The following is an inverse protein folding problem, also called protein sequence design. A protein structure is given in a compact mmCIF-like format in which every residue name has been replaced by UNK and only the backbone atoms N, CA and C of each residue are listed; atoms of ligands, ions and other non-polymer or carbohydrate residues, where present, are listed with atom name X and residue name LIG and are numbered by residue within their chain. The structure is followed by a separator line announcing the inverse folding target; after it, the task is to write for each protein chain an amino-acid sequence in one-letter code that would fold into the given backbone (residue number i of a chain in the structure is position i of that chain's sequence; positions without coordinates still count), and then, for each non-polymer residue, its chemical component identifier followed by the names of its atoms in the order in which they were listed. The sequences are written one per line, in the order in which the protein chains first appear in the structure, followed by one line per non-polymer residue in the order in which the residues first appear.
data_IF_238980566798
#
_entry.id   IF_238980566798
#
_cell.length_a   1.000
_cell.length_b   1.000
_cell.length_c   1.000
_cell.angle_alpha   90.00
_cell.angle_beta   90.00
_cell.angle_gamma   90.00
#
_symmetry.space_group_name_H-M   'P 1'
#
loop_
_entity.id
_entity.type
_entity.pdbx_description
1 polymer ?
#
# COMPACT_ATOMS: atom_id res chain seq x y z
N UNK A 1 10.98 -30.85 45.11
CA UNK A 1 10.81 -30.52 43.86
C UNK A 1 10.34 -29.33 43.43
N UNK A 2 11.51 -28.58 43.45
CA UNK A 2 10.83 -26.56 42.92
C UNK A 2 10.67 -27.34 41.58
N UNK A 3 10.28 -26.34 41.07
CA UNK A 3 9.39 -26.09 39.63
C UNK A 3 11.00 -25.81 39.17
N UNK A 4 10.91 -26.02 37.91
CA UNK A 4 12.18 -25.57 36.75
C UNK A 4 12.00 -24.21 36.47
N UNK A 5 12.23 -23.19 36.86
CA UNK A 5 11.98 -21.50 36.69
C UNK A 5 12.13 -21.94 34.89
N UNK A 6 11.07 -21.84 34.49
CA UNK A 6 11.25 -21.83 32.54
C UNK A 6 12.06 -20.14 32.24
N UNK A 7 13.15 -20.64 31.87
CA UNK A 7 13.78 -19.42 31.30
C UNK A 7 13.30 -18.17 30.66
N UNK A 8 13.02 -17.06 31.04
CA UNK A 8 12.89 -16.01 30.09
C UNK A 8 12.96 -15.77 28.97
N UNK A 9 11.92 -15.70 27.82
CA UNK A 9 12.34 -15.63 26.55
C UNK A 9 12.62 -14.03 26.64
N UNK A 10 14.46 -14.30 26.12
CA UNK A 10 14.55 -12.60 25.53
C UNK A 10 14.33 -11.70 24.73
N UNK A 11 13.98 -10.75 24.92
CA UNK A 11 13.36 -9.87 23.81
C UNK A 11 13.49 -8.48 23.84
N UNK A 12 14.35 -7.93 22.39
CA UNK A 12 14.75 -6.39 22.13
C UNK A 12 13.74 -5.58 22.11
N UNK A 13 12.73 -5.81 22.42
CA UNK A 13 11.53 -4.70 22.62
C UNK A 13 10.13 -5.68 23.00
N UNK A 14 9.77 -5.01 24.52
CA UNK A 14 8.50 -5.38 24.85
C UNK A 14 7.67 -4.21 24.94
N UNK A 15 5.72 -4.02 24.46
CA UNK A 15 5.51 -3.01 24.12
C UNK A 15 4.18 -3.27 25.10
N UNK A 16 3.56 -2.35 26.19
CA UNK A 16 2.37 -2.95 26.33
C UNK A 16 1.54 -1.96 26.41
N UNK A 17 0.30 -1.86 25.54
CA UNK A 17 -0.66 -1.53 25.22
C UNK A 17 -2.28 -1.63 25.81
N UNK A 18 -2.95 -0.68 25.26
CA UNK A 18 -4.47 -0.56 26.45
C UNK A 18 -5.42 -2.00 25.20
N UNK A 19 -5.22 -1.76 24.10
CA UNK A 19 -5.36 -2.86 22.77
C UNK A 19 -4.25 -3.06 22.07
N UNK A 20 -4.84 -4.23 21.29
CA UNK A 20 -4.36 -4.93 20.10
C UNK A 20 -5.23 -5.95 19.38
N UNK A 21 -5.03 -5.01 18.09
CA UNK A 21 -5.60 -5.61 16.89
C UNK A 21 -4.61 -6.55 16.21
N UNK A 22 -4.82 -7.78 15.90
CA UNK A 22 -3.71 -8.56 15.81
C UNK A 22 -3.88 -8.45 14.49
N UNK A 23 -5.53 -8.64 13.70
CA UNK A 23 -5.39 -8.67 12.30
C UNK A 23 -5.60 -9.62 11.86
N UNK A 24 -5.99 -11.61 12.90
CA UNK A 24 -5.37 -12.73 12.16
C UNK A 24 -6.55 -13.25 12.00
N UNK A 25 -6.80 -14.26 11.59
CA UNK A 25 -8.20 -14.94 11.15
C UNK A 25 -9.57 -14.80 12.36
N UNK A 26 -9.09 -14.91 13.64
CA UNK A 26 -10.18 -14.63 14.66
C UNK A 26 -10.94 -12.93 14.56
N UNK A 27 -10.78 -11.97 14.17
CA UNK A 27 -10.53 -10.77 13.93
C UNK A 27 -10.92 -10.15 15.47
N UNK A 28 -10.08 -10.48 16.49
CA UNK A 28 -10.17 -10.03 17.55
C UNK A 28 -9.94 -8.83 18.23
N UNK A 29 -10.07 -8.12 18.94
CA UNK A 29 -9.41 -7.03 19.67
C UNK A 29 -9.55 -7.49 21.09
N UNK A 30 -7.58 -7.85 21.44
CA UNK A 30 -7.17 -7.62 22.96
C UNK A 30 -7.25 -6.71 23.79
N UNK A 31 -7.44 -6.96 24.67
CA UNK A 31 -7.07 -5.88 26.38
C UNK A 31 -6.37 -6.02 26.97
N UNK A 32 -5.54 -5.10 27.33
CA UNK A 32 -4.36 -5.38 27.99
C UNK A 32 -2.92 -6.79 27.69
N UNK A 33 -3.12 -6.33 26.77
CA UNK A 33 -1.92 -7.30 25.99
C UNK A 33 -0.46 -6.65 25.65
N UNK A 34 0.58 -7.65 25.94
CA UNK A 34 1.65 -7.05 25.48
C UNK A 34 2.54 -7.93 23.81
N UNK A 35 3.05 -7.26 23.53
CA UNK A 35 4.14 -7.84 21.88
C UNK A 35 5.25 -7.34 21.83
N UNK A 36 6.13 -8.95 21.82
CA UNK A 36 7.20 -8.79 22.01
C UNK A 36 8.08 -9.40 21.02
N UNK A 37 9.00 -8.54 20.75
CA UNK A 37 10.25 -7.96 19.62
C UNK A 37 11.26 -8.59 19.79
N UNK A 38 12.09 -9.80 18.87
CA UNK A 38 13.18 -10.29 18.84
C UNK A 38 13.61 -10.07 17.14
N UNK A 39 15.17 -9.94 17.51
CA UNK A 39 15.80 -9.87 15.94
C UNK A 39 14.44 -9.62 14.55
N UNK A 40 13.62 -8.35 15.15
CA UNK A 40 13.18 -7.71 13.43
C UNK A 40 11.78 -8.46 13.88
N UNK A 41 11.36 -9.50 14.58
CA UNK A 41 10.10 -10.50 14.23
C UNK A 41 9.00 -9.82 15.38
N UNK A 42 7.98 -10.78 15.89
CA UNK A 42 7.13 -10.84 16.69
C UNK A 42 7.39 -12.10 17.38
N UNK A 43 7.98 -12.00 18.84
CA UNK A 43 8.11 -13.36 19.27
C UNK A 43 7.29 -14.07 20.41
N UNK A 44 6.59 -12.54 20.68
CA UNK A 44 5.10 -13.16 21.40
C UNK A 44 4.09 -11.84 21.16
N UNK A 45 2.96 -12.75 21.59
CA UNK A 45 1.79 -11.85 21.69
C UNK A 45 0.97 -12.31 23.59
N UNK A 46 1.03 -11.81 24.25
CA UNK A 46 0.65 -12.00 25.28
C UNK A 46 -0.29 -11.61 26.07
N UNK A 47 -1.08 -11.91 27.13
CA UNK A 47 -1.91 -11.19 28.40
C UNK A 47 -1.01 -10.08 29.26
N UNK A 48 -0.67 -9.09 29.41
CA UNK A 48 0.16 -8.10 30.15
C UNK A 48 1.31 -8.86 31.13
N UNK A 49 0.11 -9.65 31.61
CA UNK A 49 0.40 -10.46 33.66
C UNK A 49 1.41 -11.02 33.03
N UNK A 50 1.54 -12.40 32.16
CA UNK A 50 1.94 -13.12 31.34
C UNK A 50 3.41 -12.50 30.80
N UNK A 51 3.41 -11.70 29.88
CA UNK A 51 4.45 -11.13 29.36
C UNK A 51 5.44 -10.74 30.60
N UNK A 52 5.11 -9.77 31.34
CA UNK A 52 6.08 -9.26 32.65
C UNK A 52 6.69 -10.59 33.28
N UNK A 53 6.11 -11.85 33.16
CA UNK A 53 6.29 -13.03 33.98
C UNK A 53 7.46 -13.91 33.28
N UNK A 54 7.14 -13.80 31.81
CA UNK A 54 8.10 -14.55 31.45
C UNK A 54 8.96 -13.81 29.95
N UNK A 55 9.08 -12.81 29.71
CA UNK A 55 9.79 -12.37 29.14
C UNK A 55 10.61 -11.20 29.71
N UNK A 56 11.75 -11.37 29.64
CA UNK A 56 13.11 -10.30 29.41
C UNK A 56 13.54 -9.29 28.29
N UNK A 57 12.81 -7.69 28.49
CA UNK A 57 13.36 -7.41 27.33
C UNK A 57 14.19 -6.56 27.08
N UNK A 58 15.11 -5.89 26.47
CA UNK A 58 16.33 -5.19 26.57
C UNK A 58 15.95 -3.88 26.83
N UNK A 59 14.35 -3.34 25.87
CA UNK A 59 13.60 -2.24 26.21
C UNK A 59 12.05 -2.67 26.40
N UNK A 60 11.44 -1.66 27.17
CA UNK A 60 9.61 -1.70 27.97
C UNK A 60 9.87 -0.64 27.18
N UNK A 61 7.94 -0.70 26.33
CA UNK A 61 7.59 0.78 26.22
C UNK A 61 6.20 0.67 26.88
N UNK A 62 5.54 1.43 27.71
CA UNK A 62 4.26 1.77 28.31
C UNK A 62 3.52 2.24 26.95
N UNK A 63 2.45 2.24 26.86
CA UNK A 63 1.70 2.92 25.63
C UNK A 63 0.11 3.21 25.72
N UNK A 64 -0.04 4.02 27.29
CA UNK A 64 -1.30 3.90 27.72
C UNK A 64 -2.38 4.47 26.40
N UNK A 65 -3.31 4.30 26.87
CA UNK A 65 -4.29 4.61 25.72
C UNK A 65 -4.47 4.36 23.85
N UNK A 66 -3.21 3.78 23.71
CA UNK A 66 -2.83 3.14 22.51
C UNK A 66 -3.93 1.97 22.46
N UNK A 67 -3.96 1.83 20.60
CA UNK A 67 -4.08 0.86 20.53
C UNK A 67 -2.57 0.30 19.32
N UNK A 68 -2.56 -0.70 19.44
CA UNK A 68 -1.50 -1.62 18.59
C UNK A 68 -2.12 -2.19 17.33
N UNK A 69 -1.72 -2.22 16.29
CA UNK A 69 -2.05 -2.68 14.86
C UNK A 69 -0.97 -2.91 14.33
N UNK A 70 -1.09 -3.77 12.90
CA UNK A 70 -0.08 -4.17 12.06
C UNK A 70 0.20 -2.74 11.37
N UNK A 71 1.17 -2.71 10.52
CA UNK A 71 1.44 -1.39 9.35
C UNK A 71 0.45 -2.05 8.44
N UNK A 72 0.24 -0.31 8.42
CA UNK A 72 -0.88 -0.42 7.12
C UNK A 72 -0.19 -0.08 5.30
N UNK A 73 -0.79 -0.93 4.58
CA UNK A 73 -0.32 -1.43 3.24
C UNK A 73 -0.53 -1.26 2.38
N UNK A 74 -0.10 0.37 1.93
CA UNK A 74 -0.47 0.96 0.93
C UNK A 74 -0.25 0.06 -0.57
N UNK A 75 -1.26 -0.46 -1.20
CA UNK A 75 -0.94 -1.62 -2.48
C UNK A 75 -0.80 -0.20 -3.97
N UNK A 76 -0.97 0.34 -3.98
CA UNK A 76 -1.00 1.28 -4.74
C UNK A 76 -0.82 2.68 -4.87
N UNK A 77 0.37 3.06 -5.39
CA UNK A 77 1.18 4.37 -5.58
C UNK A 77 1.64 4.70 -6.89
N UNK A 78 2.24 6.03 -7.10
CA UNK A 78 3.24 6.62 -7.84
C UNK A 78 3.49 8.13 -6.57
N UNK A 79 4.58 6.99 -5.55
CA UNK A 79 4.68 8.35 -4.82
C UNK A 79 5.70 9.22 -5.30
N UNK A 80 6.77 9.22 -6.44
CA UNK A 80 6.96 10.73 -6.83
C UNK A 80 6.15 11.63 -7.22
N UNK A 81 4.66 11.38 -7.56
CA UNK A 81 4.21 12.40 -7.93
C UNK A 81 3.77 13.38 -6.86
N UNK A 82 3.95 12.87 -5.57
CA UNK A 82 3.57 13.83 -4.29
C UNK A 82 4.21 15.28 -4.38
N UNK A 83 5.02 15.46 -5.63
CA UNK A 83 5.70 16.99 -6.05
C UNK A 83 4.76 17.35 -7.05
N UNK A 84 3.64 16.65 -7.66
CA UNK A 84 2.69 17.21 -8.49
C UNK A 84 1.25 17.79 -7.92
N UNK A 85 1.38 17.20 -6.64
CA UNK A 85 -0.25 17.49 -5.55
C UNK A 85 -0.76 18.91 -5.80
N UNK A 86 -1.88 18.61 -6.58
CA UNK A 86 -3.03 19.87 -6.46
C UNK A 86 -2.31 20.84 -8.07
N UNK A 87 -1.44 20.09 -8.93
CA UNK A 87 -1.08 20.95 -10.45
C UNK A 87 -2.26 20.98 -11.00
N UNK A 88 -3.30 20.09 -11.24
CA UNK A 88 -4.38 19.94 -11.51
C UNK A 88 -5.53 19.25 -11.13
N UNK A 89 -6.94 19.81 -10.73
CA UNK A 89 -7.68 19.12 -10.00
C UNK A 89 -9.03 19.31 -10.81
N UNK A 90 -9.71 18.61 -10.72
CA UNK A 90 -11.15 18.63 -11.20
C UNK A 90 -11.43 18.48 -12.97
N UNK A 91 -11.00 17.91 -13.46
CA UNK A 91 -10.74 17.04 -14.55
C UNK A 91 -10.89 15.51 -14.26
N UNK A 92 -11.14 15.31 -15.95
CA UNK A 92 -11.48 13.97 -16.20
C UNK A 92 -9.81 13.19 -16.51
N UNK A 93 -9.82 11.73 -16.23
CA UNK A 93 -8.69 11.18 -16.20
C UNK A 93 -8.00 11.61 -17.37
N UNK A 94 -8.28 11.70 -18.94
CA UNK A 94 -7.87 11.58 -20.02
C UNK A 94 -7.11 13.32 -20.58
N UNK A 95 -7.91 14.17 -19.86
CA UNK A 95 -7.53 15.94 -19.77
C UNK A 95 -6.70 15.68 -19.12
N UNK A 96 -7.38 15.43 -17.85
CA UNK A 96 -5.96 15.13 -16.82
C UNK A 96 -4.39 14.87 -17.02
N UNK A 97 -4.43 13.54 -17.84
CA UNK A 97 -3.41 12.72 -18.07
C UNK A 97 -2.52 13.40 -19.34
N UNK A 98 -3.60 14.27 -20.37
CA UNK A 98 -2.72 14.08 -21.41
C UNK A 98 -2.22 15.85 -21.31
N UNK A 99 -3.23 16.68 -20.81
CA UNK A 99 -2.99 18.34 -21.02
C UNK A 99 -2.14 18.52 -19.47
N UNK A 100 -1.69 17.86 -18.46
CA UNK A 100 -1.01 18.28 -17.00
C UNK A 100 -0.19 17.35 -16.91
N UNK A 101 -0.30 15.82 -16.72
CA UNK A 101 0.66 15.11 -16.13
C UNK A 101 1.57 14.43 -17.12
N UNK A 102 1.20 13.83 -18.09
CA UNK A 102 2.37 13.32 -18.74
C UNK A 102 3.53 14.74 -19.60
N UNK A 103 2.93 16.02 -19.87
CA UNK A 103 4.15 17.38 -20.18
C UNK A 103 4.61 17.44 -19.05
N UNK A 104 3.93 17.82 -17.65
CA UNK A 104 4.68 17.70 -16.44
C UNK A 104 6.46 16.83 -16.22
N UNK A 105 5.53 15.41 -16.38
CA UNK A 105 6.54 14.34 -16.38
C UNK A 105 7.42 14.30 -17.44
N UNK A 106 7.74 14.29 -18.58
CA UNK A 106 8.19 14.76 -19.70
C UNK A 106 9.24 15.72 -19.74
N UNK A 107 8.86 16.57 -18.99
CA UNK A 107 10.08 18.05 -18.71
C UNK A 107 10.38 17.74 -17.45
N UNK A 108 9.89 16.87 -16.02
CA UNK A 108 10.49 17.32 -14.90
C UNK A 108 11.08 15.82 -14.16
N UNK A 109 10.57 14.80 -14.82
CA UNK A 109 11.33 13.83 -14.11
C UNK A 109 12.20 13.10 -14.42
N UNK A 110 13.31 12.97 -13.57
CA UNK A 110 14.27 12.83 -13.88
C UNK A 110 14.73 12.02 -12.06
N UNK A 111 16.22 11.47 -11.80
CA UNK A 111 16.52 10.79 -10.67
C UNK A 111 15.96 12.05 -9.53
N UNK A 112 16.34 13.16 -9.72
CA UNK A 112 16.23 13.55 -8.69
C UNK A 112 14.93 13.93 -8.04
N UNK A 113 13.91 14.45 -9.10
CA UNK A 113 12.85 14.96 -9.06
C UNK A 113 11.83 13.32 -8.51
N UNK A 114 12.59 12.05 -8.75
CA UNK A 114 12.32 10.82 -7.77
C UNK A 114 12.46 10.47 -6.81
N UNK A 115 14.03 11.25 -6.67
CA UNK A 115 14.12 10.85 -5.03
C UNK A 115 13.40 11.64 -4.05
N UNK A 116 13.60 13.43 -4.58
CA UNK A 116 12.80 14.17 -3.72
C UNK A 116 11.28 14.17 -3.48
N UNK A 117 10.34 13.45 -4.66
CA UNK A 117 8.70 13.48 -4.70
C UNK A 117 8.98 11.94 -3.70
N UNK A 118 9.87 10.78 -3.47
CA UNK A 118 9.87 9.60 -3.16
C UNK A 118 10.13 9.94 -1.38
N UNK A 119 11.13 10.97 -1.32
CA UNK A 119 11.00 11.22 0.48
C UNK A 119 10.21 11.58 0.82
N UNK A 120 9.47 12.70 0.14
CA UNK A 120 7.96 13.41 0.38
C UNK A 120 6.87 12.61 0.95
N UNK A 121 6.91 11.59 -0.25
CA UNK A 121 5.76 10.35 0.26
C UNK A 121 6.14 9.99 1.79
N UNK A 122 7.15 9.14 1.48
CA UNK A 122 7.73 8.55 2.86
C UNK A 122 7.40 9.57 4.06
N UNK A 123 7.82 10.32 3.83
CA UNK A 123 7.49 11.54 4.98
C UNK A 123 6.15 11.68 5.65
N UNK A 124 5.09 11.65 4.69
CA UNK A 124 3.59 11.66 4.54
C UNK A 124 3.58 10.20 5.10
N UNK A 125 3.66 9.14 4.40
CA UNK A 125 3.28 7.57 4.23
C UNK A 125 3.58 7.23 6.03
N UNK A 126 5.29 7.62 6.50
CA UNK A 126 5.38 7.15 7.58
C UNK A 126 4.63 7.65 8.71
N UNK A 127 4.14 8.84 8.74
CA UNK A 127 3.08 9.57 9.88
C UNK A 127 1.85 8.99 9.71
N UNK A 128 1.51 8.21 8.34
CA UNK A 128 0.36 7.78 8.38
C UNK A 128 -0.01 6.20 8.90
N UNK A 129 1.45 6.05 9.57
CA UNK A 129 1.59 4.37 9.67
C UNK A 129 1.66 3.15 8.56
N UNK A 130 1.86 3.90 7.32
CA UNK A 130 2.44 2.96 6.05
C UNK A 130 3.57 2.58 6.60
N UNK A 131 3.57 1.30 6.51
CA UNK A 131 5.12 0.35 6.86
C UNK A 131 5.55 -0.23 5.38
N UNK A 132 4.42 -0.46 4.17
CA UNK A 132 4.38 -1.06 3.16
C UNK A 132 4.36 -0.36 2.02
N UNK A 133 4.15 -0.18 1.03
CA UNK A 133 3.51 0.20 -0.21
C UNK A 133 4.02 -0.32 -1.24
N UNK A 134 3.32 -0.44 -2.38
CA UNK A 134 3.85 -0.91 -4.04
C UNK A 134 3.57 0.49 -4.74
N UNK A 135 4.63 0.59 -5.51
CA UNK A 135 5.04 1.57 -6.38
C UNK A 135 5.02 1.66 -7.72
N UNK A 136 4.49 2.69 -9.02
CA UNK A 136 4.62 2.59 -10.46
C UNK A 136 4.83 3.90 -10.49
N UNK A 137 5.97 4.04 -11.17
CA UNK A 137 6.87 5.02 -11.22
C UNK A 137 8.02 5.08 -11.99
N UNK A 138 8.42 5.83 -12.51
CA UNK A 138 9.85 5.68 -13.74
C UNK A 138 11.37 5.47 -12.62
N UNK A 139 12.08 5.12 -12.85
CA UNK A 139 13.35 5.12 -11.93
C UNK A 139 13.45 4.30 -10.70
N UNK A 140 12.81 3.61 -10.71
CA UNK A 140 12.44 2.52 -9.34
C UNK A 140 13.86 2.31 -8.66
N UNK A 141 15.21 2.36 -9.34
CA UNK A 141 16.29 1.79 -8.82
C UNK A 141 16.45 3.29 -7.63
N UNK A 142 15.86 4.50 -8.08
CA UNK A 142 15.57 5.63 -7.09
C UNK A 142 14.95 5.27 -6.44
N UNK A 143 13.80 5.11 -5.84
CA UNK A 143 13.08 4.63 -5.10
C UNK A 143 12.98 3.38 -4.81
N UNK A 144 13.52 2.67 -4.82
CA UNK A 144 14.39 1.86 -4.08
C UNK A 144 15.79 1.50 -2.76
N UNK A 145 16.26 3.01 -3.71
CA UNK A 145 17.20 3.43 -2.96
C UNK A 145 16.66 4.39 -1.64
N UNK A 146 16.08 5.23 -2.11
CA UNK A 146 15.34 5.90 -1.02
C UNK A 146 14.41 5.24 -0.04
N UNK A 147 13.86 4.22 0.08
CA UNK A 147 13.18 3.30 0.90
C UNK A 147 13.91 2.61 1.53
N UNK A 148 15.26 1.60 0.79
CA UNK A 148 16.27 1.51 1.48
C UNK A 148 17.13 1.79 2.87
N UNK A 149 17.17 3.13 2.20
CA UNK A 149 17.93 4.51 3.41
C UNK A 149 16.87 4.83 4.32
N UNK A 150 15.95 4.94 4.13
CA UNK A 150 14.87 5.47 5.30
C UNK A 150 13.86 4.13 6.19
N UNK A 151 14.56 3.00 5.74
CA UNK A 151 14.08 1.66 6.39
C UNK A 151 12.61 1.38 5.94
N UNK A 152 12.38 1.84 4.98
CA UNK A 152 10.63 1.73 4.25
C UNK A 152 10.73 0.24 3.82
N UNK A 153 9.46 -0.12 3.41
CA UNK A 153 9.07 -1.33 2.53
C UNK A 153 8.77 -1.06 1.43
N UNK A 154 9.00 -1.68 0.22
CA UNK A 154 8.21 -1.16 -0.87
C UNK A 154 8.59 -2.57 -1.82
N UNK A 155 7.39 -2.35 -2.61
CA UNK A 155 7.49 -3.02 -4.36
C UNK A 155 7.43 -1.88 -5.10
N UNK A 156 8.97 -2.08 -6.04
CA UNK A 156 9.18 -1.36 -6.21
C UNK A 156 9.22 -1.81 -8.12
N UNK A 157 7.91 -1.06 -8.71
CA UNK A 157 7.57 -0.93 -9.85
C UNK A 157 8.53 -0.97 -11.13
N UNK A 158 8.84 -2.53 -12.19
CA UNK A 158 9.15 -2.11 -13.17
C UNK A 158 8.43 -1.85 -14.18
N UNK A 159 8.84 -0.78 -14.58
CA UNK A 159 7.37 0.13 -15.40
C UNK A 159 7.66 -0.68 -16.42
N UNK A 160 6.48 -0.13 -17.31
CA UNK A 160 6.43 -0.62 -18.70
C UNK A 160 5.52 0.03 -19.59
N UNK A 161 6.07 0.62 -20.43
CA UNK A 161 4.96 1.68 -21.56
C UNK A 161 5.81 0.92 -23.33
N UNK A 162 4.71 1.23 -23.81
CA UNK A 162 5.32 1.18 -25.32
C UNK A 162 5.67 2.81 -25.97
N UNK A 163 5.84 3.66 -25.42
CA UNK A 163 6.10 4.77 -25.67
C UNK A 163 7.49 5.86 -25.08
N UNK A 164 8.35 6.12 -25.86
CA UNK A 164 9.74 6.98 -25.29
C UNK A 164 8.83 7.82 -23.98
N UNK A 165 10.14 7.70 -23.03
CA UNK A 165 10.07 8.65 -22.19
C UNK A 165 11.40 9.37 -21.39
N UNK A 166 11.64 10.32 -20.40
CA UNK A 166 13.01 10.53 -20.09
C UNK A 166 13.60 9.59 -19.62
N UNK A 167 12.88 8.31 -18.74
CA UNK A 167 13.84 7.21 -18.42
C UNK A 167 14.23 5.87 -19.64
N UNK A 168 13.57 6.01 -20.60
CA UNK A 168 13.69 4.30 -21.10
C UNK A 168 13.08 4.89 -22.73
N UNK A 169 13.62 4.07 -24.02
CA UNK A 169 12.89 4.73 -25.84
C UNK A 169 11.83 3.69 -25.70
N UNK A 170 11.64 2.25 -25.47
CA UNK A 170 10.98 1.59 -25.80
C UNK A 170 10.82 0.48 -24.64
N UNK A 171 10.04 -0.31 -25.23
CA UNK A 171 9.26 -1.28 -24.24
C UNK A 171 10.48 -2.13 -24.03
N UNK A 172 11.70 -3.16 -24.97
CA UNK A 172 12.99 -3.52 -24.42
C UNK A 172 13.46 -2.91 -23.80
N UNK A 173 13.85 -1.31 -23.49
CA UNK A 173 14.66 -0.84 -22.52
C UNK A 173 13.71 -1.21 -21.21
N UNK A 174 12.78 -0.58 -21.22
CA UNK A 174 12.06 -0.80 -20.22
C UNK A 174 12.51 -2.31 -19.49
N UNK A 175 11.83 -3.23 -20.03
CA UNK A 175 11.97 -4.23 -19.22
C UNK A 175 13.64 -4.85 -18.84
N UNK A 176 14.74 -4.52 -19.93
CA UNK A 176 15.56 -4.50 -19.48
C UNK A 176 16.30 -3.74 -17.68
N UNK A 177 15.89 -2.14 -18.19
CA UNK A 177 15.40 -1.85 -17.09
C UNK A 177 15.40 -2.86 -15.47
N UNK A 178 14.23 -2.97 -15.77
CA UNK A 178 13.62 -3.91 -14.50
C UNK A 178 14.33 -4.68 -14.55
N UNK A 179 14.44 -6.08 -15.29
CA UNK A 179 15.50 -6.80 -14.96
C UNK A 179 17.25 -6.51 -13.99
N UNK A 180 17.70 -5.22 -14.58
CA UNK A 180 18.48 -4.86 -13.44
C UNK A 180 18.36 -4.42 -12.43
N UNK A 181 17.17 -3.52 -12.28
CA UNK A 181 16.64 -3.45 -10.60
C UNK A 181 16.17 -5.35 -10.12
N UNK A 182 15.58 -6.27 -10.23
CA UNK A 182 15.39 -7.32 -9.93
C UNK A 182 16.67 -7.81 -9.55
N UNK A 183 17.72 -7.98 -10.42
CA UNK A 183 19.07 -8.57 -9.62
C UNK A 183 19.92 -7.77 -8.81
N UNK A 184 19.74 -6.37 -8.64
CA UNK A 184 20.36 -5.23 -7.61
C UNK A 184 19.31 -5.54 -6.39
N UNK A 185 18.07 -6.37 -6.46
CA UNK A 185 17.16 -6.35 -4.90
C UNK A 185 17.32 -7.30 -4.72
N UNK A 186 17.45 -8.56 -5.69
CA UNK A 186 16.68 -10.15 -5.75
C UNK A 186 16.57 -10.50 -3.62
N UNK A 187 17.50 -10.31 -3.26
CA UNK A 187 17.18 -10.49 -1.58
C UNK A 187 17.62 -9.22 -0.86
N UNK A 188 17.08 -8.14 -0.91
CA UNK A 188 16.63 -7.07 -0.10
C UNK A 188 15.88 -7.28 0.55
N UNK A 189 15.90 -6.91 1.89
CA UNK A 189 14.72 -7.24 2.66
C UNK A 189 13.64 -6.22 2.79
N UNK A 190 13.91 -4.87 2.41
CA UNK A 190 12.52 -4.14 2.21
C UNK A 190 12.10 -3.55 0.69
N UNK A 191 13.41 -3.96 -0.16
CA UNK A 191 12.75 -3.72 -1.45
C UNK A 191 12.25 -4.68 -2.21
N UNK A 192 11.78 -4.99 -2.90
CA UNK A 192 11.14 -5.92 -4.00
C UNK A 192 10.51 -5.64 -5.20
N UNK A 193 11.58 -6.12 -6.48
CA UNK A 193 10.74 -5.56 -7.68
C UNK A 193 9.50 -6.47 -7.78
N UNK A 194 8.65 -5.54 -8.52
CA UNK A 194 7.28 -6.07 -9.37
C UNK A 194 7.50 -5.49 -10.75
N UNK A 195 7.10 -6.58 -11.86
CA UNK A 195 6.31 -5.51 -12.93
C UNK A 195 5.25 -4.79 -13.05
N UNK A 196 5.31 -3.74 -13.18
CA UNK A 196 4.36 -2.46 -13.27
C UNK A 196 3.84 -1.97 -15.22
N UNK A 197 3.46 -2.86 -15.93
CA UNK A 197 3.10 -2.60 -17.43
C UNK A 197 1.85 -1.56 -17.06
N UNK A 198 1.59 -0.16 -17.51
CA UNK A 198 1.23 0.82 -17.44
C UNK A 198 -0.38 0.20 -16.83
N UNK A 199 -0.89 -0.13 -18.28
CA UNK A 199 -2.02 -0.35 -18.45
C UNK A 199 -2.47 -0.94 -19.32
N UNK A 200 -3.40 -1.55 -19.89
CA UNK A 200 -3.64 -2.15 -21.27
C UNK A 200 -3.70 -1.30 -22.14
N UNK A 201 -4.45 0.07 -22.43
CA UNK A 201 -3.76 0.81 -23.78
C UNK A 201 -2.86 1.76 -23.88
N UNK A 202 -1.82 1.40 -22.94
CA UNK A 202 -0.11 2.21 -22.61
C UNK A 202 0.62 0.84 -23.29
N UNK A 203 0.18 -0.01 -23.14
CA UNK A 203 1.34 -1.72 -23.53
C UNK A 203 0.53 -2.49 -24.21
N UNK A 204 0.99 -2.81 -25.65
CA UNK A 204 0.55 -3.90 -26.42
C UNK A 204 1.05 -5.22 -25.98
N UNK A 205 0.26 -6.23 -26.54
CA UNK A 205 0.51 -7.48 -26.24
C UNK A 205 1.61 -7.78 -26.09
N UNK A 206 2.44 -8.05 -27.16
CA UNK A 206 4.03 -8.41 -27.02
C UNK A 206 4.74 -7.89 -25.67
N UNK A 207 4.85 -7.19 -25.22
CA UNK A 207 5.48 -7.04 -23.76
C UNK A 207 4.62 -7.40 -22.78
N UNK A 208 3.26 -7.24 -23.02
CA UNK A 208 2.28 -7.54 -21.79
C UNK A 208 2.68 -9.14 -21.94
N UNK A 209 2.63 -9.94 -22.81
CA UNK A 209 3.18 -11.86 -23.20
C UNK A 209 4.44 -11.48 -22.49
N UNK A 210 5.42 -10.98 -22.87
CA UNK A 210 6.75 -11.06 -21.85
C UNK A 210 6.95 -10.76 -20.62
N UNK A 211 6.34 -9.72 -20.44
CA UNK A 211 5.74 -9.31 -18.96
C UNK A 211 5.21 -10.73 -18.13
N UNK A 212 4.30 -11.28 -18.88
CA UNK A 212 3.61 -12.92 -17.85
C UNK A 212 4.73 -13.55 -17.90
N UNK A 213 5.68 -13.85 -19.15
CA UNK A 213 6.60 -15.29 -19.33
C UNK A 213 7.73 -15.12 -17.62
N UNK A 214 8.02 -13.59 -17.90
CA UNK A 214 9.32 -12.88 -16.99
C UNK A 214 8.51 -12.87 -15.88
N UNK A 215 7.66 -12.78 -15.27
CA UNK A 215 7.10 -12.72 -14.21
C UNK A 215 6.58 -14.09 -13.58
N UNK A 216 6.06 -14.87 -14.15
CA UNK A 216 6.26 -16.56 -14.31
C UNK A 216 7.75 -17.28 -13.91
N UNK A 217 8.80 -16.91 -14.38
CA UNK A 217 10.21 -16.94 -13.93
C UNK A 217 10.80 -16.66 -13.08
N UNK A 218 10.21 -15.17 -12.66
CA UNK A 218 11.10 -14.43 -11.34
C UNK A 218 9.83 -14.58 -10.51
N UNK A 219 9.21 -15.22 -10.25
CA UNK A 219 8.00 -15.90 -9.07
C UNK A 219 7.44 -14.19 -8.28
N UNK A 220 7.43 -13.17 -8.93
CA UNK A 220 6.93 -11.75 -9.01
C UNK A 220 5.88 -11.29 -9.50
N UNK A 221 5.10 -10.49 -8.50
CA UNK A 221 3.83 -9.77 -8.85
C UNK A 221 4.17 -8.96 -10.03
N UNK A 222 2.80 -8.90 -10.60
CA UNK A 222 2.28 -7.95 -11.93
C UNK A 222 1.22 -6.72 -11.52
N UNK A 223 1.57 -5.68 -11.84
CA UNK A 223 0.95 -4.61 -11.17
C UNK A 223 0.45 -3.74 -12.19
N UNK A 224 -0.86 -3.76 -12.78
CA UNK A 224 -1.38 -2.84 -13.72
C UNK A 224 -2.82 -1.71 -13.15
N UNK A 225 -2.80 -0.57 -13.93
CA UNK A 225 -4.38 -0.30 -14.25
C UNK A 225 -5.45 -0.93 -14.86
N UNK A 226 -6.18 -1.16 -14.53
CA UNK A 226 -7.41 -2.09 -15.01
C UNK A 226 -8.47 -1.57 -15.12
N UNK A 227 -9.80 -1.44 -15.98
CA UNK A 227 -10.96 -1.03 -15.54
C UNK A 227 -11.20 -0.14 -14.96
N UNK A 228 -10.47 1.28 -14.90
CA UNK A 228 -10.50 2.22 -14.25
C UNK A 228 -11.49 3.55 -14.52
N UNK A 229 -11.70 3.06 -15.86
CA UNK A 229 -12.87 4.10 -16.17
C UNK A 229 -13.70 3.69 -17.70
N UNK A 230 -15.02 3.73 -17.93
CA UNK A 230 -15.63 3.93 -18.86
C UNK A 230 -15.07 4.03 -20.29
N UNK A 231 -14.34 5.02 -20.76
CA UNK A 231 -13.18 5.34 -21.79
C UNK A 231 -12.24 4.66 -21.98
N UNK A 232 -11.36 4.29 -21.32
CA UNK A 232 -10.55 3.32 -21.23
C UNK A 232 -11.11 1.69 -21.78
N UNK A 233 -12.18 1.07 -21.12
CA UNK A 233 -12.74 -0.13 -21.22
C UNK A 233 -13.39 -0.37 -23.02
N UNK A 234 -14.18 1.07 -23.16
CA UNK A 234 -14.38 1.20 -25.03
C UNK A 234 -13.05 1.03 -25.71
N UNK A 235 -12.54 2.01 -25.14
CA UNK A 235 -11.14 2.39 -25.81
C UNK A 235 -10.46 1.34 -26.71
N UNK A 236 -10.35 0.12 -25.38
CA UNK A 236 -9.65 -1.14 -25.72
C UNK A 236 -10.57 -2.19 -26.61
N UNK A 237 -11.42 -2.08 -25.82
CA UNK A 237 -12.85 -2.88 -27.18
C UNK A 237 -12.93 -2.61 -28.57
N UNK A 238 -12.87 -0.87 -28.53
CA UNK A 238 -12.85 -0.42 -29.83
C UNK A 238 -11.51 -0.84 -30.60
N UNK A 239 -10.29 -1.19 -29.93
CA UNK A 239 -9.18 -1.23 -30.62
C UNK A 239 -8.85 -2.55 -30.46
N UNK A 240 -9.26 -3.74 -29.59
CA UNK A 240 -8.95 -5.09 -29.74
C UNK A 240 -10.31 -5.91 -29.71
N UNK A 241 -11.45 -5.56 -29.86
CA UNK A 241 -12.83 -6.41 -29.96
C UNK A 241 -13.02 -7.14 -28.68
N UNK A 242 -12.17 -6.83 -27.40
CA UNK A 242 -12.43 -7.59 -26.33
C UNK A 242 -12.46 -6.28 -24.93
N UNK A 243 -12.88 -6.65 -23.78
CA UNK A 243 -12.57 -5.91 -22.85
C UNK A 243 -11.44 -6.10 -22.16
N UNK A 244 -10.83 -4.91 -21.36
CA UNK A 244 -9.53 -5.47 -20.77
C UNK A 244 -8.94 -6.27 -20.16
N UNK A 245 -10.09 -6.90 -18.93
CA UNK A 245 -9.65 -8.22 -18.69
C UNK A 245 -9.93 -9.74 -19.53
N UNK A 246 -10.92 -9.50 -20.51
CA UNK A 246 -10.77 -10.73 -21.25
C UNK A 246 -9.50 -10.44 -22.24
N UNK A 247 -8.69 -9.79 -22.48
CA UNK A 247 -7.28 -9.79 -23.17
C UNK A 247 -6.29 -10.04 -22.29
N UNK A 248 -6.52 -9.57 -21.19
CA UNK A 248 -5.27 -9.99 -19.68
C UNK A 248 -5.26 -11.37 -19.65
N UNK A 249 -7.00 -12.27 -19.46
CA UNK A 249 -6.96 -13.77 -19.36
C UNK A 249 -6.29 -14.19 -20.70
N UNK A 250 -6.74 -13.62 -21.80
CA UNK A 250 -6.11 -14.73 -23.01
C UNK A 250 -4.66 -14.78 -22.72
N UNK A 251 -4.28 -13.65 -22.65
CA UNK A 251 -2.20 -13.90 -22.81
C UNK A 251 -1.88 -14.30 -21.41
N UNK A 252 -3.02 -14.94 -20.64
CA UNK A 252 -2.53 -15.70 -19.25
C UNK A 252 -1.92 -14.70 -18.29
N UNK A 253 -2.88 -13.57 -17.90
CA UNK A 253 -1.40 -12.65 -16.93
C UNK A 253 -2.83 -12.77 -15.78
N UNK A 254 -4.12 -13.53 -16.02
CA UNK A 254 -4.93 -13.32 -14.72
C UNK A 254 -4.63 -14.41 -13.72
N UNK A 255 -4.34 -14.20 -12.53
CA UNK A 255 -3.89 -15.02 -11.55
C UNK A 255 -3.38 -14.65 -10.24
N UNK A 256 -2.88 -15.07 -9.06
CA UNK A 256 -2.90 -14.73 -7.91
C UNK A 256 -1.43 -14.21 -7.83
N UNK A 257 -0.45 -13.72 -8.75
CA UNK A 257 0.53 -12.67 -8.87
C UNK A 257 -0.24 -11.15 -9.70
N UNK A 258 -0.89 -10.89 -10.31
CA UNK A 258 -1.72 -9.84 -11.00
C UNK A 258 -2.18 -8.97 -9.61
N UNK A 259 -1.86 -7.57 -9.62
CA UNK A 259 -2.71 -7.10 -8.82
C UNK A 259 -3.29 -5.66 -9.88
N UNK A 260 -4.36 -5.81 -10.01
CA UNK A 260 -5.45 -5.14 -10.62
C UNK A 260 -5.66 -4.08 -10.18
N UNK A 261 -5.82 -2.95 -10.46
CA UNK A 261 -5.85 -1.50 -9.55
C UNK A 261 -7.20 -1.12 -10.43
N UNK A 262 -8.01 0.05 -9.47
CA UNK A 262 -9.33 0.65 -9.53
C UNK A 262 -10.72 -0.16 -9.47
N UNK A 263 -10.56 -1.16 -10.73
CA UNK A 263 -11.29 -1.60 -11.24
C UNK A 263 -12.67 -1.48 -10.60
N UNK A 264 -13.35 -0.10 -11.36
CA UNK A 264 -14.68 0.54 -11.16
C UNK A 264 -15.79 0.11 -12.40
N UNK A 265 -15.40 -0.48 -13.45
CA UNK A 265 -16.08 -0.78 -14.71
C UNK A 265 -16.05 -2.72 -14.60
N UNK A 266 -16.13 -3.03 -13.57
CA UNK A 266 -16.62 -4.65 -13.98
C UNK A 266 -18.18 -5.21 -14.29
N UNK A 267 -17.95 -6.16 -14.67
CA UNK A 267 -19.51 -6.87 -15.17
C UNK A 267 -19.03 -8.36 -14.42
N UNK A 268 -20.80 -8.92 -13.93
CA UNK A 268 -20.75 -9.93 -13.07
C UNK A 268 -19.88 -10.89 -13.43
N UNK A 269 -20.08 -11.60 -14.71
CA UNK A 269 -18.79 -12.78 -15.34
C UNK A 269 -17.58 -12.43 -14.80
N UNK A 270 -17.01 -11.53 -15.08
CA UNK A 270 -15.72 -10.52 -14.74
C UNK A 270 -15.31 -10.73 -13.60
N UNK A 271 -16.07 -10.28 -12.62
CA UNK A 271 -16.18 -10.56 -10.66
C UNK A 271 -16.12 -12.15 -10.44
N UNK A 272 -17.05 -12.92 -11.48
CA UNK A 272 -16.37 -14.21 -10.91
C UNK A 272 -15.26 -15.04 -11.52
N UNK A 273 -14.80 -14.36 -12.84
CA UNK A 273 -13.84 -14.75 -13.69
C UNK A 273 -12.17 -14.30 -12.35
N UNK A 274 -12.00 -13.43 -11.65
CA UNK A 274 -11.54 -12.35 -10.94
C UNK A 274 -11.06 -13.30 -9.76
N UNK A 275 -12.91 -14.17 -9.17
CA UNK A 275 -12.52 -15.12 -8.05
C UNK A 275 -11.88 -16.61 -8.01
N UNK A 276 -12.25 -17.38 -9.54
CA UNK A 276 -11.55 -18.52 -9.95
C UNK A 276 -10.22 -18.36 -10.16
N UNK A 277 -9.80 -17.27 -10.76
CA UNK A 277 -7.95 -16.79 -11.14
C UNK A 277 -7.22 -16.72 -9.77
N UNK A 278 -7.97 -16.10 -8.96
CA UNK A 278 -7.30 -15.66 -7.62
C UNK A 278 -6.26 -14.18 -7.77
N UNK A 279 -6.89 -13.34 -8.90
CA UNK A 279 -6.58 -12.03 -9.01
C UNK A 279 -6.73 -11.12 -8.03
N UNK A 280 -6.02 -10.67 -7.60
CA UNK A 280 -5.84 -9.36 -6.66
C UNK A 280 -6.12 -8.09 -7.12
N UNK A 281 -7.41 -7.34 -6.25
CA UNK A 281 -7.73 -6.26 -6.95
C UNK A 281 -7.47 -4.98 -5.50
N UNK A 282 -7.05 -3.74 -5.64
CA UNK A 282 -6.74 -2.87 -5.20
C UNK A 282 -7.59 -1.68 -5.76
N UNK A 283 -8.44 -1.60 -4.63
CA UNK A 283 -9.55 -0.40 -4.60
C UNK A 283 -8.92 1.07 -4.02
N UNK A 284 -8.77 1.89 -4.88
CA UNK A 284 -8.75 3.90 -4.50
C UNK A 284 -9.42 3.98 -4.93
N UNK A 285 -10.60 4.48 -3.44
CA UNK A 285 -11.53 4.97 -3.45
C UNK A 285 -11.48 6.14 -3.75
N UNK A 286 -10.43 7.23 -3.12
CA UNK A 286 -10.91 8.92 -3.13
C UNK A 286 -10.19 9.12 -4.61
N UNK A 287 -9.45 8.47 -5.15
CA UNK A 287 -8.47 9.07 -6.73
C UNK A 287 -9.88 8.29 -7.52
N UNK A 288 -10.32 7.43 -7.47
CA UNK A 288 -11.66 7.37 -8.26
C UNK A 288 -13.12 8.30 -8.17
N UNK A 289 -13.14 8.34 -7.09
CA UNK A 289 -13.83 9.70 -7.01
C UNK A 289 -13.67 10.86 -7.40
N UNK A 290 -12.60 11.19 -7.32
CA UNK A 290 -12.02 12.22 -7.31
C UNK A 290 -11.72 12.49 -9.33
N UNK A 291 -11.49 11.83 -9.76
CA UNK A 291 -11.25 11.78 -11.00
C UNK A 291 -12.87 11.28 -11.73
N UNK A 292 -13.82 10.62 -11.03
CA UNK A 292 -15.15 10.58 -11.54
C UNK A 292 -14.95 8.85 -12.08
N UNK A 293 -14.25 8.31 -11.99
CA UNK A 293 -13.89 6.52 -12.33
C UNK A 293 -15.25 5.88 -12.31
N UNK A 294 -15.33 6.17 -11.52
CA UNK A 294 -16.83 5.51 -11.15
C UNK A 294 -16.80 4.11 -9.65
N UNK A 295 -17.18 3.33 -9.27
CA UNK A 295 -17.29 2.49 -8.27
C UNK A 295 -16.94 1.32 -8.43
N UNK A 296 -15.75 0.87 -7.51
CA UNK A 296 -15.25 -0.68 -7.40
C UNK A 296 -16.61 -1.25 -6.58
N UNK A 297 -16.86 -2.48 -7.08
CA UNK A 297 -18.05 -2.72 -6.43
C UNK A 297 -17.50 -4.06 -5.13
N UNK A 298 -16.63 -3.29 -4.29
CA UNK A 298 -15.78 -3.77 -3.29
C UNK A 298 -16.56 -4.84 -3.00
N UNK A 299 -18.43 -4.61 -2.30
CA UNK A 299 -18.73 -5.59 -1.53
C UNK A 299 -19.44 -7.18 -2.01
N UNK A 300 -19.32 -6.79 -3.17
CA UNK A 300 -19.76 -8.10 -4.60
C UNK A 300 -18.15 -8.78 -4.59
N UNK A 301 -17.23 -8.20 -5.03
CA UNK A 301 -15.68 -8.78 -4.91
C UNK A 301 -15.53 -9.79 -3.56
N UNK A 302 -16.17 -8.94 -2.81
CA UNK A 302 -15.28 -9.91 -1.25
C UNK A 302 -16.38 -11.13 -1.43
N UNK A 303 -17.82 -10.79 -1.50
CA UNK A 303 -18.55 -12.01 -1.86
C UNK A 303 -18.26 -12.75 -2.65
N UNK A 304 -17.81 -12.63 -3.33
CA UNK A 304 -17.31 -13.43 -4.34
C UNK A 304 -16.09 -14.35 -4.19
N UNK A 305 -15.30 -14.02 -3.22
CA UNK A 305 -14.13 -14.44 -2.64
C UNK A 305 -12.46 -13.81 -3.28
N UNK A 306 -12.93 -12.73 -4.07
CA UNK A 306 -11.96 -11.66 -4.72
C UNK A 306 -10.86 -11.41 -3.16
N UNK A 307 -10.06 -11.17 -3.30
CA UNK A 307 -8.86 -10.63 -2.28
C UNK A 307 -9.42 -9.37 -2.76
N UNK A 308 -9.48 -8.23 -2.04
CA UNK A 308 -9.74 -6.44 -2.35
C UNK A 308 -8.71 -6.30 -1.30
N UNK A 309 -7.52 -5.22 -1.30
CA UNK A 309 -6.86 -4.60 -1.14
C UNK A 309 -7.03 -2.99 -1.23
N UNK A 310 -6.42 -1.80 -0.36
CA UNK A 310 -7.01 -0.54 -0.46
C UNK A 310 -5.21 0.02 -0.91
N UNK A 311 -5.52 1.27 -2.10
CA UNK A 311 -3.77 2.10 -2.32
C UNK A 311 -4.91 3.57 -2.51
N UNK A 312 -4.05 4.13 -2.17
CA UNK A 312 -4.05 5.50 -2.35
C UNK A 312 -3.72 6.82 -3.78
N UNK A 313 -3.41 5.10 -4.70
CA UNK A 313 -3.10 6.34 -5.60
C UNK A 313 -1.70 7.08 -5.61
N UNK A 314 -1.39 7.72 -6.75
CA UNK A 314 -0.78 9.11 -6.74
C UNK A 314 -1.36 10.36 -5.80
N UNK A 315 -0.31 11.29 -5.23
CA UNK A 315 -0.96 12.51 -4.78
C UNK A 315 -1.37 13.22 -5.82
N UNK A 316 -1.25 13.21 -6.98
CA UNK A 316 -1.30 14.17 -8.03
C UNK A 316 -3.15 13.88 -8.45
N UNK A 317 -3.49 12.38 -8.50
CA UNK A 317 -4.66 12.17 -8.57
C UNK A 317 -5.93 12.05 -7.34
N UNK A 318 -5.49 11.93 -5.77
CA UNK A 318 -5.68 11.87 -4.81
C UNK A 318 -5.39 13.20 -3.60
N UNK A 319 -4.62 13.95 -3.97
CA UNK A 319 -3.58 14.97 -3.24
C UNK A 319 -3.28 14.37 -1.69
N UNK A 320 -3.37 13.17 -1.35
CA UNK A 320 -2.79 12.71 0.03
C UNK A 320 -2.32 11.07 -0.43
N UNK A 321 -1.90 10.77 1.10
CA UNK A 321 -1.19 9.01 0.89
C UNK A 321 -1.66 8.97 1.90
N UNK A 322 -2.91 8.84 2.16
CA UNK A 322 -3.64 8.87 3.93
C UNK A 322 -4.51 7.73 3.61
N UNK A 323 -4.34 6.10 3.96
CA UNK A 323 -4.80 5.19 4.07
C UNK A 323 -5.71 5.00 5.50
N UNK A 324 -5.53 5.95 6.45
CA UNK A 324 -7.09 5.86 7.39
C UNK A 324 -8.34 6.63 6.67
N UNK A 325 -8.08 7.46 5.80
CA UNK A 325 -9.11 8.45 4.55
C UNK A 325 -9.43 7.06 3.40
N UNK A 326 -8.28 6.63 3.04
CA UNK A 326 -8.96 5.79 1.94
C UNK A 326 -10.03 4.25 2.82
N UNK A 327 -9.21 4.19 4.08
CA UNK A 327 -10.38 3.00 4.75
C UNK A 327 -11.56 3.35 5.37
N UNK A 328 -11.53 4.80 5.65
CA UNK A 328 -12.70 4.99 5.90
C UNK A 328 -14.01 5.09 4.49
N UNK A 329 -13.26 6.20 3.58
CA UNK A 329 -14.19 6.15 2.78
C UNK A 329 -14.60 5.27 1.80
N UNK A 330 -13.64 3.88 1.98
CA UNK A 330 -13.96 2.69 1.20
C UNK A 330 -15.09 1.95 2.06
N UNK A 331 -14.94 1.95 3.59
CA UNK A 331 -16.27 1.63 4.48
C UNK A 331 -17.33 2.10 4.07
N UNK A 332 -17.52 3.24 3.91
CA UNK A 332 -19.06 4.24 3.49
C UNK A 332 -19.58 4.38 2.23
N UNK A 333 -18.01 4.12 1.57
CA UNK A 333 -19.01 3.88 -0.05
C UNK A 333 -19.39 2.97 -0.50
N UNK A 334 -18.60 1.53 -0.09
CA UNK A 334 -19.40 0.46 -0.26
C UNK A 334 -21.12 0.43 0.45
N UNK A 335 -21.05 0.69 1.96
CA UNK A 335 -22.81 0.63 2.22
C UNK A 335 -23.76 1.22 1.20
N UNK A 336 -22.97 3.02 0.70
CA UNK A 336 -23.95 3.53 -0.08
C UNK A 336 -24.27 2.62 -1.69
N UNK A 337 -22.89 2.37 -1.90
CA UNK A 337 -23.26 1.40 -3.05
C UNK A 337 -24.18 -0.15 -3.22
N UNK A 338 -24.02 -0.30 -2.29
CA UNK A 338 -24.14 -2.14 -1.83
C UNK A 338 -25.76 -1.78 -1.51
N UNK A 339 -26.20 -0.58 -0.68
CA UNK A 339 -27.76 0.05 0.09
C UNK A 339 -27.64 -1.12 1.31
N UNK A 340 -26.75 -1.50 2.13
CA UNK A 340 -26.45 -2.16 2.97
C UNK A 340 -25.81 -1.62 4.19
N UNK A 341 -26.17 -1.41 5.28
CA UNK A 341 -25.59 -0.36 6.31
C UNK A 341 -24.36 -1.86 6.67
N UNK A 342 -24.42 -3.16 6.64
CA UNK A 342 -23.25 -4.61 6.56
C UNK A 342 -22.57 -4.32 5.89
N UNK A 343 -22.32 -3.67 4.33
CA UNK A 343 -21.05 -3.74 3.34
C UNK A 343 -19.90 -3.32 4.45
N UNK A 344 -18.75 -3.71 4.09
CA UNK A 344 -17.42 -3.65 4.64
C UNK A 344 -17.42 -2.88 5.64
N UNK A 345 -17.80 -4.05 7.00
CA UNK A 345 -17.84 -3.48 8.84
C UNK A 345 -16.57 -3.20 8.99
N UNK A 346 -16.46 -2.42 9.79
CA UNK A 346 -14.79 -1.89 10.31
C UNK A 346 -13.75 -2.92 10.39
N UNK A 347 -13.91 -3.80 10.64
CA UNK A 347 -12.60 -4.82 10.93
C UNK A 347 -12.59 -5.27 9.38
N UNK A 348 -13.36 -5.51 8.60
CA UNK A 348 -13.04 -5.89 7.43
C UNK A 348 -12.24 -4.27 6.35
N UNK A 349 -12.85 -3.27 6.50
CA UNK A 349 -12.15 -1.84 6.12
C UNK A 349 -10.94 -2.37 6.76
N UNK A 350 -10.39 -2.69 7.89
CA UNK A 350 -8.98 -2.91 8.35
C UNK A 350 -8.23 -3.81 7.91
N UNK A 351 -8.62 -5.20 7.40
CA UNK A 351 -8.15 -5.97 6.91
C UNK A 351 -7.54 -5.70 5.47
N UNK A 352 -8.84 -5.00 4.81
CA UNK A 352 -8.47 -4.17 3.14
C UNK A 352 -7.07 -3.61 3.78
N UNK A 353 -6.93 -2.73 4.41
CA UNK A 353 -5.67 -1.72 4.61
C UNK A 353 -4.24 -2.31 5.42
N UNK A 354 -4.32 -3.70 5.31
CA UNK A 354 -3.63 -4.12 6.24
C UNK A 354 -2.97 -5.69 5.48
N UNK A 355 -3.89 -6.98 6.32
CA UNK A 355 -3.81 -8.33 5.55
C UNK A 355 -3.97 -8.42 4.44
N UNK A 356 -5.13 -7.85 3.66
CA UNK A 356 -5.40 -8.31 2.28
C UNK A 356 -4.70 -7.14 1.21
N UNK A 357 -3.98 -6.18 2.06
CA UNK A 357 -2.61 -5.27 1.41
C UNK A 357 -1.68 -6.68 1.16
N UNK A 358 -1.37 -6.84 2.31
CA UNK A 358 0.14 -8.05 1.54
C UNK A 358 -0.19 -9.33 1.54
N UNK A 359 -1.50 -9.80 1.28
CA UNK A 359 -1.75 -10.51 0.42
C UNK A 359 -1.58 -10.19 -1.22
N UNK A 360 -2.20 -9.52 -1.61
CA UNK A 360 -2.15 -8.50 -2.85
C UNK A 360 -0.38 -8.36 -3.12
N UNK A 361 0.35 -7.98 -2.24
CA UNK A 361 1.21 -8.12 -2.50
C UNK A 361 2.09 -9.46 -2.31
N UNK A 362 1.92 -10.51 -2.01
CA UNK A 362 2.66 -11.39 -2.33
C UNK A 362 3.32 -11.31 -0.70
N UNK A 363 3.16 -10.97 0.21
CA UNK A 363 3.76 -10.69 1.59
C UNK A 363 2.99 -11.60 2.72
N UNK A 364 2.15 -12.02 2.78
CA UNK A 364 0.92 -12.47 3.81
C UNK A 364 1.47 -13.40 4.80
N UNK A 365 2.85 -14.33 4.10
CA UNK A 365 3.47 -14.70 5.59
C UNK A 365 4.42 -13.78 6.11
N UNK A 366 4.71 -12.68 6.04
CA UNK A 366 5.47 -11.69 6.66
C UNK A 366 4.94 -10.76 7.23
N UNK A 367 3.80 -10.22 6.97
CA UNK A 367 3.59 -8.51 7.27
C UNK A 367 1.89 -8.80 7.08
N UNK A 368 1.54 -7.31 7.86
CA UNK A 368 -0.42 -7.57 7.39
C UNK A 368 -1.06 -8.26 8.59
N UNK A 369 -0.50 -8.97 9.83
CA UNK A 369 -0.94 -9.07 10.94
C UNK A 369 -0.08 -9.47 12.03
N UNK A 370 -0.47 -9.13 13.31
CA UNK A 370 0.32 -9.41 14.49
C UNK A 370 0.48 -10.84 14.92
N UNK A 371 0.93 -11.26 14.22
CA UNK A 371 1.15 -12.86 14.42
C UNK A 371 2.90 -13.24 14.61
N UNK A 372 2.70 -14.32 15.61
CA UNK A 372 4.35 -14.81 16.15
C UNK A 372 4.97 -15.32 14.61
N UNK A 373 6.35 -14.88 14.70
CA UNK A 373 7.30 -15.46 13.97
C UNK A 373 6.77 -14.49 12.82
N UNK A 374 6.33 -13.41 11.83
CA UNK A 374 5.76 -12.12 11.12
C UNK A 374 7.00 -11.06 11.96
N UNK A 375 7.59 -10.34 10.54
CA UNK A 375 7.99 -9.31 10.70
C UNK A 375 7.74 -8.56 11.58
N UNK A 376 7.85 -7.38 12.77
CA UNK A 376 7.65 -6.62 13.44
C UNK A 376 7.26 -5.32 12.89
N UNK A 377 6.51 -5.13 11.85
CA UNK A 377 5.79 -4.23 11.21
C UNK A 377 4.68 -3.64 11.79
N UNK A 378 4.79 -2.81 12.86
CA UNK A 378 4.01 -2.43 14.30
C UNK A 378 3.57 -0.95 14.22
N UNK A 379 2.33 -0.64 14.73
CA UNK A 379 1.90 0.80 14.19
C UNK A 379 1.20 0.74 15.88
N UNK A 380 1.42 2.23 16.68
CA UNK A 380 0.34 2.39 17.85
C UNK A 380 0.23 3.46 17.47
N UNK A 381 -1.26 3.37 17.89
CA UNK A 381 -2.32 5.01 17.43
C UNK A 381 -3.04 5.49 18.56
N UNK A 382 -2.94 6.37 18.80
CA UNK A 382 -3.01 7.23 20.30
C UNK A 382 -4.82 7.27 20.44
N UNK A 383 -5.60 6.59 20.65
CA UNK A 383 -6.63 6.97 21.00
C UNK A 383 -7.32 7.19 22.08
N UNK A 384 -6.49 7.95 22.71
CA UNK A 384 -7.30 9.04 23.63
C UNK A 384 -7.19 10.32 23.41
N UNK A 385 -7.47 10.80 22.74
CA UNK A 385 -8.09 11.85 21.97
C UNK A 385 -9.72 12.45 21.90
N UNK A 386 -9.86 13.05 22.22
CA UNK A 386 -11.25 13.47 22.43
C UNK A 386 -12.41 13.55 21.11
N UNK A 387 -12.14 13.44 20.03
CA UNK A 387 -12.48 12.85 18.61
C UNK A 387 -12.69 11.02 18.99
N UNK A 388 -12.08 10.02 19.14
CA UNK A 388 -12.04 9.33 19.53
C UNK A 388 -12.82 8.45 20.89
N UNK A 389 -12.67 9.60 21.36
CA UNK A 389 -13.87 9.30 22.99
C UNK A 389 -15.52 9.22 23.26
N UNK A 390 -16.23 8.55 23.79
CA UNK A 390 -15.71 7.41 24.26
C UNK A 390 -15.83 6.10 23.67
N UNK A 391 -14.32 5.43 24.10
CA UNK A 391 -14.37 3.99 23.44
C UNK A 391 -14.73 3.18 23.88
N UNK A 392 -15.78 2.26 23.00
CA UNK A 392 -16.18 1.07 22.88
C UNK A 392 -15.74 -0.24 22.02
N UNK A 393 -15.37 0.39 20.82
CA UNK A 393 -15.19 -0.42 20.09
C UNK A 393 -13.67 -0.24 19.67
N UNK A 394 -12.38 0.01 19.66
CA UNK A 394 -10.91 0.31 19.23
C UNK A 394 -11.11 0.15 17.76
N UNK A 395 -11.14 -1.14 17.51
CA UNK A 395 -11.47 -1.08 15.66
C UNK A 395 -12.38 -0.37 14.63
N UNK A 396 -13.60 -0.16 15.77
CA UNK A 396 -14.49 1.00 14.88
C UNK A 396 -14.19 2.34 14.88
N UNK A 397 -13.49 2.72 15.78
CA UNK A 397 -12.88 4.05 16.59
C UNK A 397 -11.40 4.35 15.38
N UNK A 398 -10.75 3.18 15.15
CA UNK A 398 -9.74 3.32 14.02
C UNK A 398 -10.12 3.75 12.94
N UNK A 399 -11.32 3.21 12.24
CA UNK A 399 -11.89 3.32 11.23
C UNK A 399 -12.78 4.67 10.85
N UNK A 400 -13.93 4.72 11.79
CA UNK A 400 -14.85 5.50 11.96
C UNK A 400 -14.24 7.28 12.06
N UNK A 401 -13.22 6.76 13.07
CA UNK A 401 -13.16 7.88 13.81
C UNK A 401 -11.35 8.70 13.72
N UNK A 402 -10.80 7.79 13.79
CA UNK A 402 -9.44 8.17 13.84
C UNK A 402 -8.67 8.55 12.85
N UNK A 403 -7.41 9.44 12.85
CA UNK A 403 -7.10 10.20 11.79
C UNK A 403 -5.39 9.86 12.23
N UNK A 404 -4.79 9.83 10.67
CA UNK A 404 -3.22 9.79 10.39
C UNK A 404 -2.43 10.62 11.19
N UNK A 405 -2.85 11.58 11.96
CA UNK A 405 -2.47 12.15 13.02
C UNK A 405 -2.16 11.76 14.33
N UNK A 406 -3.23 10.89 15.16
CA UNK A 406 -2.71 9.82 15.79
C UNK A 406 -1.46 8.73 15.69
N UNK A 407 -1.28 8.23 14.62
CA UNK A 407 -0.16 7.41 14.89
C UNK A 407 0.70 8.19 15.45
N UNK A 408 1.49 7.23 16.50
CA UNK A 408 2.38 8.15 17.77
C UNK A 408 3.71 7.13 17.26
N UNK A 409 3.70 5.86 16.72
CA UNK A 409 5.33 5.02 16.78
C UNK A 409 5.12 4.20 15.34
N UNK A 410 5.83 3.85 14.83
CA UNK A 410 5.95 2.79 13.74
C UNK A 410 7.33 2.33 14.17
N UNK A 411 7.24 0.50 13.59
CA UNK A 411 8.16 0.11 13.41
C UNK A 411 8.21 -0.86 12.20
N UNK A 412 9.25 -0.81 11.66
CA UNK A 412 9.62 -1.98 10.56
C UNK A 412 10.62 -2.97 10.73
N UNK A 413 9.83 -3.80 10.93
CA UNK A 413 11.33 -5.05 11.44
C UNK A 413 11.79 -5.09 12.39
N UNK A 414 10.63 -4.54 13.27
CA UNK A 414 11.37 -3.95 14.79
C UNK A 414 12.20 -2.85 14.80
N UNK A 415 12.87 -2.30 13.90
CA UNK A 415 13.16 -0.88 13.96
C UNK A 415 12.54 -0.04 14.09
N UNK A 416 12.46 1.31 15.07
CA UNK A 416 11.83 1.91 14.96
C UNK A 416 11.64 3.05 14.14
N UNK A 417 10.70 3.66 13.42
CA UNK A 417 10.96 4.54 12.26
C UNK A 417 10.45 5.99 12.30
N UNK A 418 9.50 6.09 13.50
CA UNK A 418 8.63 6.90 13.87
C UNK A 418 8.52 7.62 14.95
N UNK A 419 8.75 8.06 15.82
CA UNK A 419 8.15 8.24 17.71
C UNK A 419 7.75 9.31 17.74
N UNK A 420 6.26 9.06 18.95
CA UNK A 420 5.88 10.52 19.43
C UNK A 420 5.50 10.86 18.03
N UNK A 421 5.18 11.14 16.74
CA UNK A 421 4.59 10.93 15.50
C UNK A 421 5.97 12.21 15.01
N UNK A 422 7.14 12.02 14.98
CA UNK A 422 8.48 12.61 14.72
C UNK A 422 9.23 11.48 13.94
N UNK A 423 9.15 11.46 12.71
CA UNK A 423 10.08 10.15 11.72
C UNK A 423 11.65 10.32 12.02
N UNK A 424 12.46 8.93 12.38
CA UNK A 424 13.66 9.13 12.99
C UNK A 424 14.65 8.89 12.04
N UNK A 425 13.83 8.84 10.77
CA UNK A 425 15.02 8.41 9.53
C UNK A 425 14.87 9.65 8.50
N UNK A 426 14.40 10.16 8.31
CA UNK A 426 13.75 11.41 7.63
C UNK A 426 14.04 12.46 8.44
N UNK A 427 14.58 13.73 7.15
CA UNK A 427 14.84 15.24 7.94
C UNK A 427 13.64 16.26 7.29
N UNK A 428 12.40 16.29 7.75
CA UNK A 428 10.74 17.00 7.41
C UNK A 428 11.48 18.50 7.35
N UNK A 429 12.42 19.05 7.55
CA UNK A 429 12.29 20.49 7.64
C UNK A 429 13.28 20.74 5.76
N UNK A 430 14.42 19.65 5.38
CA UNK A 430 14.76 19.34 3.98
C UNK A 430 14.14 18.83 3.19
N UNK A 431 13.37 18.09 3.77
CA UNK A 431 12.58 17.41 2.51
C UNK A 431 11.10 18.51 2.37
N UNK A 432 10.87 19.19 3.41
CA UNK A 432 9.74 20.21 2.67
C UNK A 432 9.86 21.23 1.83
N UNK A 433 11.23 21.54 2.61
CA UNK A 433 12.30 22.87 1.21
C UNK A 433 12.48 22.22 -0.04
N UNK A 434 13.13 20.84 -0.30
CA UNK A 434 13.10 20.69 -1.68
C UNK A 434 11.99 20.27 -2.14
N UNK A 435 10.38 20.33 -1.83
CA UNK A 435 9.44 19.59 -2.13
C UNK A 435 8.74 21.15 -2.57
N UNK A 436 8.81 22.93 -1.88
CA UNK A 436 8.51 24.03 -1.93
C UNK A 436 9.46 24.28 -3.68
N UNK A 437 10.81 23.95 -3.59
CA UNK A 437 11.59 24.41 -4.46
C UNK A 437 10.72 23.88 -5.68
N UNK A 438 10.71 22.90 -5.88
CA UNK A 438 10.31 21.81 -6.73
C UNK A 438 8.43 22.50 -7.29
N UNK A 439 7.66 22.80 -5.81
CA UNK A 439 6.42 23.49 -6.49
C UNK A 439 6.91 24.53 -7.45
N UNK A 440 7.89 25.35 -6.76
CA UNK A 440 8.22 26.53 -7.28
C UNK A 440 8.84 26.50 -9.11
N UNK A 441 9.33 26.16 -9.44
CA UNK A 441 10.00 25.33 -10.86
C UNK A 441 9.26 24.96 -11.47
N UNK A 442 8.13 23.70 -11.03
CA UNK A 442 7.01 23.64 -12.06
C UNK A 442 6.14 24.35 -11.99
N UNK A 443 6.24 25.65 -11.21
CA UNK A 443 4.79 26.88 -11.49
C UNK A 443 5.17 27.78 -12.27
N UNK A 444 6.18 28.22 -12.09
CA UNK A 444 7.10 29.06 -13.16
C UNK A 444 7.25 28.87 -14.57
N UNK A 445 7.10 27.50 -15.08
CA UNK A 445 7.02 26.78 -16.37
C UNK A 445 5.96 26.46 -16.92
#
# INVERSE_FOLDING_TARGET
LQPRRTEAMQADLLIHADWVLPVDASDSTLASHSLAVADGHIAALLPRAQAEAQIDAAKTLELPGHALMPGLVNAHTHSPMSLLRGLADDLPLMTWLHEHIWPAEGRWVDQEFVADGTRLALLEMLRGGITCFNDMYFHAEVTGRVCAEAGMRVLAGMIVVDFPTRYADNADEYLRRGLELHEHYRDHPLVRPAFAPHSTYAVSEEPLARVRTLADELEVQVHIHLHETRDEVQQVLRAHGERPIARLDRLGLLGPQLVAVHMTQLEGDEIARLAETGTQVVHCPESNMKLASGFCPVQDLLAAGVNVALGTDGAASNNDLNLFGEMRTAALLAKGVAGSANAVPAAQALRLATWNGAKALGLEDAIGSLEVGKAADIVAVDLGDPHTQPLYHPCSQLVYAASSHQVRHVWIRGREVLRDGAPLTLDPPTIIEAARQWGARIAEA
#
